data_IF_328607806097
#
_entry.id   IF_328607806097
#
_cell.length_a   1.000
_cell.length_b   1.000
_cell.length_c   1.000
_cell.angle_alpha   90.00
_cell.angle_beta   90.00
_cell.angle_gamma   90.00
#
_symmetry.space_group_name_H-M   'P 1'
#
loop_
_entity.id
_entity.type
_entity.pdbx_description
1 polymer ?
#
# COMPACT_ATOMS: atom_id res chain seq x y z
N UNK A 1 8.80 -2.48 1.40
CA UNK A 1 9.13 -1.88 3.23
C UNK A 1 10.50 -2.49 3.25
N UNK A 2 11.80 -1.71 3.55
CA UNK A 2 12.40 -2.52 3.86
C UNK A 2 13.13 -2.10 5.08
N UNK A 3 13.31 -2.95 6.35
CA UNK A 3 13.78 -2.62 7.70
C UNK A 3 15.32 -2.45 8.06
N UNK A 4 15.88 -1.38 8.16
CA UNK A 4 17.34 -0.78 8.27
C UNK A 4 17.54 -1.44 9.88
N UNK A 5 16.81 -1.14 10.50
CA UNK A 5 17.03 -1.01 12.16
C UNK A 5 15.95 -2.09 12.97
N UNK A 6 15.83 -2.06 13.88
CA UNK A 6 15.02 -2.66 15.08
C UNK A 6 13.35 -2.38 15.06
N UNK A 7 13.06 -0.58 14.59
CA UNK A 7 12.40 0.56 14.46
C UNK A 7 12.12 0.91 13.69
N UNK A 8 12.94 0.72 12.65
CA UNK A 8 12.93 1.65 10.94
C UNK A 8 12.77 1.15 10.12
N UNK A 9 12.20 1.31 9.02
CA UNK A 9 12.18 0.53 7.55
C UNK A 9 11.95 1.90 6.36
N UNK A 10 12.41 1.91 5.23
CA UNK A 10 12.30 2.48 4.17
C UNK A 10 10.68 2.11 4.03
N UNK A 11 9.67 3.54 3.52
CA UNK A 11 8.98 3.60 2.99
C UNK A 11 8.95 3.97 1.81
N UNK A 12 8.52 3.00 0.69
CA UNK A 12 8.60 3.77 -1.09
C UNK A 12 6.96 4.20 -0.91
N UNK A 13 6.88 5.36 -1.91
CA UNK A 13 5.70 5.94 -2.42
C UNK A 13 5.67 5.95 -3.43
N UNK A 14 4.92 5.57 -4.30
CA UNK A 14 4.12 5.37 -5.63
C UNK A 14 4.09 7.17 -6.12
N UNK A 15 5.00 7.65 -7.27
CA UNK A 15 4.38 8.96 -7.81
C UNK A 15 3.30 9.22 -8.00
N UNK A 16 2.55 10.42 -7.48
CA UNK A 16 0.99 10.80 -7.67
C UNK A 16 -0.22 9.92 -7.13
N UNK A 17 0.43 8.92 -6.11
CA UNK A 17 -0.76 8.00 -5.67
C UNK A 17 -1.35 8.96 -4.47
N UNK A 18 -2.29 8.57 -3.88
CA UNK A 18 -3.20 9.16 -2.78
C UNK A 18 -2.23 9.32 -1.70
N UNK A 19 -1.39 8.51 -1.28
CA UNK A 19 -0.25 8.42 0.14
C UNK A 19 1.07 9.40 -1.16
N UNK A 20 1.37 9.70 -1.67
CA UNK A 20 1.90 10.54 -2.29
C UNK A 20 1.34 11.73 -2.35
N UNK A 21 0.04 12.48 -2.70
CA UNK A 21 -0.77 13.30 -2.47
C UNK A 21 -0.81 13.66 -0.62
N UNK A 22 -0.94 12.64 0.06
CA UNK A 22 -0.95 12.95 1.24
C UNK A 22 0.64 13.60 1.87
N UNK A 23 1.54 12.88 1.31
CA UNK A 23 3.03 12.96 1.52
C UNK A 23 3.58 14.38 1.16
N UNK A 24 2.75 14.80 0.22
CA UNK A 24 3.44 15.99 -0.51
C UNK A 24 2.42 17.55 0.35
N UNK A 25 1.30 17.05 0.80
CA UNK A 25 0.62 17.55 1.57
C UNK A 25 1.39 18.30 2.99
N UNK A 26 1.68 17.05 3.76
CA UNK A 26 2.49 17.13 4.55
C UNK A 26 3.76 17.88 4.75
N UNK A 27 4.28 18.10 3.47
CA UNK A 27 5.99 18.31 3.84
C UNK A 27 5.95 19.38 4.43
N UNK A 28 7.36 19.07 5.39
CA UNK A 28 7.52 19.92 6.54
C UNK A 28 6.50 20.72 7.35
N UNK A 29 5.34 20.01 7.48
CA UNK A 29 4.23 20.37 8.23
C UNK A 29 4.24 19.24 9.66
N UNK A 30 5.12 18.12 9.86
CA UNK A 30 4.94 17.27 11.29
C UNK A 30 4.90 15.54 10.70
N UNK A 31 5.23 14.82 11.66
CA UNK A 31 5.03 13.36 11.18
C UNK A 31 3.55 12.96 10.75
N UNK A 32 3.16 12.19 10.06
CA UNK A 32 1.71 11.33 9.45
C UNK A 32 1.57 9.98 10.29
N UNK A 33 0.90 9.99 10.69
CA UNK A 33 0.80 8.72 11.18
C UNK A 33 0.33 8.20 10.47
N UNK A 34 0.75 6.62 10.60
CA UNK A 34 0.53 5.87 9.82
C UNK A 34 0.29 4.21 10.28
N UNK A 35 -0.65 3.07 10.37
CA UNK A 35 -0.69 1.79 10.57
C UNK A 35 -0.51 1.18 9.25
N UNK A 36 0.77 0.04 9.40
CA UNK A 36 0.44 -1.01 8.41
C UNK A 36 -0.38 -2.22 9.27
N UNK A 37 -1.12 -3.03 7.88
CA UNK A 37 -2.16 -3.46 8.54
C UNK A 37 -1.69 -5.41 7.59
N UNK A 38 -1.43 -6.15 8.32
CA UNK A 38 -1.36 -7.60 7.44
C UNK A 38 -2.18 -8.10 7.80
N UNK A 39 -2.75 -9.30 7.38
CA UNK A 39 -3.36 -10.30 7.40
C UNK A 39 -4.83 -9.51 7.64
N UNK A 40 -5.28 -9.26 6.11
CA UNK A 40 -6.60 -8.44 6.57
C UNK A 40 -7.45 -8.99 5.73
N UNK A 41 -8.79 -8.53 5.78
CA UNK A 41 -10.00 -9.25 5.11
C UNK A 41 -9.38 -9.12 3.18
N UNK A 42 -9.56 -10.12 2.68
CA UNK A 42 -9.66 -10.17 1.46
C UNK A 42 -9.62 -9.01 0.16
N UNK A 43 -11.07 -8.56 0.72
CA UNK A 43 -11.49 -7.20 -0.33
C UNK A 43 -10.56 -6.30 0.10
N UNK A 44 -10.51 -5.82 1.71
CA UNK A 44 -9.85 -4.56 1.64
C UNK A 44 -7.84 -4.55 1.10
N UNK A 45 -7.37 -6.43 0.73
CA UNK A 45 -6.26 -6.17 -0.09
C UNK A 45 -6.39 -6.03 -1.35
N UNK A 46 -7.76 -6.22 -1.99
CA UNK A 46 -7.71 -6.43 -3.08
C UNK A 46 -8.13 -4.64 -3.77
N UNK A 47 -8.83 -3.74 -2.84
CA UNK A 47 -8.99 -2.63 -2.51
C UNK A 47 -7.47 -1.74 -2.60
N UNK A 48 -6.68 -2.34 -1.50
CA UNK A 48 -5.32 -1.64 -1.47
C UNK A 48 -4.31 -1.64 -3.03
N UNK A 49 -5.05 -2.82 -3.82
CA UNK A 49 -4.43 -2.91 -5.66
C UNK A 49 -4.86 -1.60 -6.29
N UNK A 50 -6.03 -1.20 -5.82
CA UNK A 50 -6.46 -0.21 -6.71
C UNK A 50 -5.53 1.12 -7.06
N UNK A 51 -5.06 1.48 -6.81
CA UNK A 51 -3.86 2.38 -6.83
C UNK A 51 -4.14 3.62 -8.08
N UNK A 52 -4.23 4.52 -8.31
CA UNK A 52 -4.31 5.25 -9.46
C UNK A 52 -5.15 5.25 -10.47
N UNK A 53 -6.46 4.49 -9.95
CA UNK A 53 -8.02 3.78 -10.77
C UNK A 53 -8.81 5.32 -10.13
N UNK A 54 -8.38 6.76 -10.56
CA UNK A 54 -9.03 8.09 -10.17
C UNK A 54 -10.41 7.82 -10.61
N UNK A 55 -10.94 7.43 -12.02
CA UNK A 55 -11.82 7.28 -12.58
C UNK A 55 -12.97 7.09 -11.11
N UNK A 56 -12.48 5.74 -10.74
CA UNK A 56 -13.60 5.52 -9.51
C UNK A 56 -13.24 5.88 -7.77
N UNK A 57 -12.18 5.81 -8.02
CA UNK A 57 -11.44 6.07 -6.38
C UNK A 57 -10.85 7.44 -6.72
N UNK A 58 -11.62 8.72 -6.95
CA UNK A 58 -11.01 10.37 -6.70
C UNK A 58 -10.08 10.38 -5.25
N UNK A 59 -9.73 11.05 -5.62
CA UNK A 59 -8.69 11.50 -3.72
C UNK A 59 -9.85 11.67 -2.78
N UNK A 60 -9.44 11.01 -1.74
CA UNK A 60 -10.69 11.31 -0.64
C UNK A 60 -11.34 10.21 -0.91
N UNK A 61 -11.58 9.61 -1.84
CA UNK A 61 -12.25 8.47 -1.41
C UNK A 61 -11.98 7.48 -0.45
N UNK A 62 -13.23 6.58 0.20
CA UNK A 62 -12.66 5.27 1.10
C UNK A 62 -12.44 4.07 0.39
N UNK A 63 -11.21 3.75 0.57
CA UNK A 63 -10.88 2.39 -0.23
C UNK A 63 -11.23 1.14 0.54
N UNK A 64 -11.49 1.61 2.12
CA UNK A 64 -12.17 0.56 3.19
C UNK A 64 -13.94 0.46 3.09
N UNK A 65 -14.11 1.92 3.06
CA UNK A 65 -16.19 1.71 2.85
C UNK A 65 -16.09 1.11 1.29
N UNK A 66 -15.99 0.84 0.30
CA UNK A 66 -15.53 0.67 -0.70
C UNK A 66 -15.19 -1.11 -0.67
N UNK A 67 -14.47 -1.82 0.03
CA UNK A 67 -14.31 -2.97 0.52
C UNK A 67 -15.21 -3.20 1.16
N UNK A 68 -15.86 -2.91 1.82
CA UNK A 68 -16.83 -3.11 2.85
C UNK A 68 -18.21 -3.28 2.53
N UNK A 69 -18.62 -2.81 1.35
CA UNK A 69 -19.56 -2.91 0.32
C UNK A 69 -19.59 -4.10 -0.58
N UNK A 70 -18.30 -4.55 -0.49
CA UNK A 70 -17.87 -5.75 -1.93
C UNK A 70 -17.71 -6.87 -0.81
N UNK A 71 -17.53 -6.89 0.62
CA UNK A 71 -18.00 -8.01 1.27
C UNK A 71 -19.64 -8.00 1.96
N UNK A 72 -20.53 -7.02 1.68
CA UNK A 72 -21.79 -7.17 2.21
C UNK A 72 -21.82 -6.68 3.92
N UNK A 73 -20.19 -6.41 4.14
CA UNK A 73 -20.34 -5.95 5.50
C UNK A 73 -19.11 -4.92 5.81
N UNK A 74 -19.59 -4.19 6.44
CA UNK A 74 -18.44 -2.89 7.08
C UNK A 74 -17.57 -3.24 7.51
N UNK A 75 -16.14 -2.53 7.49
CA UNK A 75 -14.81 -3.09 7.91
C UNK A 75 -14.92 -2.46 8.64
N UNK A 76 -14.53 -3.15 10.00
CA UNK A 76 -14.32 -2.98 11.62
C UNK A 76 -13.02 -1.82 12.08
N UNK A 77 -12.86 -1.11 12.22
CA UNK A 77 -11.62 -0.26 12.99
C UNK A 77 -11.30 -0.04 14.28
N UNK A 78 -9.97 -0.31 14.83
CA UNK A 78 -9.85 0.37 15.99
C UNK A 78 -9.03 1.59 15.85
N UNK A 79 -8.86 2.39 16.73
CA UNK A 79 -7.54 2.85 17.05
C UNK A 79 -6.31 2.17 17.24
N UNK A 80 -5.34 3.19 16.70
CA UNK A 80 -3.74 2.51 17.28
C UNK A 80 -3.60 2.73 18.10
N UNK A 81 -2.69 2.30 19.48
CA UNK A 81 -2.09 1.98 20.22
C UNK A 81 -1.25 3.55 20.54
N UNK A 82 -0.01 3.72 19.49
CA UNK A 82 0.75 5.02 19.81
C UNK A 82 0.95 5.69 18.58
N UNK A 83 -0.35 5.72 17.98
CA UNK A 83 -0.52 7.17 16.61
C UNK A 83 -1.77 7.19 16.46
N UNK A 84 -2.01 8.98 16.49
CA UNK A 84 -3.01 9.25 16.00
C UNK A 84 -3.87 8.73 14.75
N UNK A 85 -4.10 7.19 14.59
CA UNK A 85 -4.63 6.83 13.29
C UNK A 85 -5.61 5.85 13.40
N UNK A 86 -5.99 5.19 12.49
CA UNK A 86 -7.25 3.84 12.70
C UNK A 86 -6.35 2.81 12.39
N UNK A 87 -6.71 1.52 13.15
CA UNK A 87 -6.26 -0.03 12.48
C UNK A 87 -7.31 -0.72 11.97
N UNK A 88 -7.38 -1.70 11.04
CA UNK A 88 -8.35 -2.08 10.71
C UNK A 88 -8.81 -3.54 11.89
N UNK A 89 -9.43 -3.56 12.38
CA UNK A 89 -9.75 -4.28 13.62
C UNK A 89 -9.25 -5.68 13.64
N UNK A 90 -9.93 -6.56 12.53
CA UNK A 90 -9.69 -7.96 12.09
C UNK A 90 -8.14 -7.94 11.47
N UNK A 91 -7.23 -7.62 11.73
CA UNK A 91 -5.74 -7.59 10.91
C UNK A 91 -5.12 -8.34 12.19
N UNK A 92 -4.60 -9.16 11.27
CA UNK A 92 -3.06 -10.69 12.08
C UNK A 92 -2.23 -9.74 12.68
N UNK A 93 -1.67 -8.75 12.26
CA UNK A 93 -0.50 -7.91 12.80
C UNK A 93 -0.96 -6.37 12.52
N UNK A 94 -0.43 -5.58 13.30
CA UNK A 94 -0.37 -3.68 13.24
C UNK A 94 0.78 -3.66 13.26
N UNK A 95 1.40 -3.10 12.43
CA UNK A 95 2.96 -1.61 12.84
C UNK A 95 2.45 -0.49 12.62
N UNK A 96 2.61 0.01 13.97
CA UNK A 96 2.07 1.30 14.27
C UNK A 96 3.60 1.97 13.88
N UNK A 97 2.97 3.53 13.82
CA UNK A 97 4.00 4.52 13.25
C UNK A 97 3.76 5.84 12.55
N UNK A 98 5.28 6.03 12.01
CA UNK A 98 5.12 7.72 11.32
C UNK A 98 5.69 8.02 10.10
N UNK A 99 5.63 8.81 9.58
CA UNK A 99 6.30 9.19 8.59
C UNK A 99 7.17 10.58 8.58
N UNK A 100 7.69 10.82 8.58
CA UNK A 100 8.49 12.35 8.58
C UNK A 100 9.21 12.54 7.31
N UNK A 101 8.40 13.95 6.73
CA UNK A 101 8.69 14.14 5.69
C UNK A 101 10.23 14.31 4.93
N UNK A 102 10.72 15.04 6.07
CA UNK A 102 12.53 15.72 6.20
C UNK A 102 13.18 14.40 5.97
N UNK A 103 12.71 12.90 6.18
CA UNK A 103 13.86 11.96 6.77
C UNK A 103 14.01 11.43 5.43
N UNK A 104 15.12 10.89 5.10
CA UNK A 104 15.21 9.64 3.75
C UNK A 104 15.83 8.65 4.46
N UNK A 105 15.72 7.20 3.89
CA UNK A 105 16.49 6.51 4.08
C UNK A 105 17.24 5.88 2.72
N UNK A 106 18.01 5.14 2.73
CA UNK A 106 18.86 4.02 1.70
C UNK A 106 17.57 2.71 2.04
N UNK A 107 17.18 2.07 0.74
CA UNK A 107 16.73 0.72 1.09
C UNK A 107 17.35 -0.64 0.88
N UNK A 108 18.61 -0.13 0.74
CA UNK A 108 19.77 -1.15 0.65
C UNK A 108 21.10 -0.58 1.35
N UNK A 109 21.57 -1.31 2.39
CA UNK A 109 23.38 -1.05 2.33
C UNK A 109 24.00 -0.79 1.57
N UNK A 110 23.79 -1.61 0.23
CA UNK A 110 24.86 -1.41 -1.13
C UNK A 110 24.67 -0.23 -1.50
N UNK A 111 23.48 -0.01 -1.79
CA UNK A 111 23.11 1.99 -2.33
C UNK A 111 23.11 2.82 -1.47
N UNK A 112 23.65 2.81 0.10
CA UNK A 112 24.36 3.79 1.26
C UNK A 112 25.70 3.99 0.95
N UNK A 113 26.20 2.82 1.15
CA UNK A 113 27.03 2.81 0.84
C UNK A 113 27.79 3.61 -0.34
N UNK A 114 26.91 3.14 -1.61
CA UNK A 114 28.07 3.62 -2.92
C UNK A 114 27.32 5.00 -3.08
N UNK A 115 26.35 5.53 -2.07
CA UNK A 115 25.78 6.67 -2.69
C UNK A 115 24.97 6.87 -3.44
N UNK A 116 24.29 5.54 -4.35
CA UNK A 116 23.85 5.57 -5.64
C UNK A 116 22.76 5.20 -5.77
N UNK A 117 21.81 5.61 -6.39
CA UNK A 117 20.33 5.58 -6.59
C UNK A 117 20.29 4.95 -7.75
N UNK A 118 19.15 3.64 -8.32
CA UNK A 118 19.15 3.25 -9.18
C UNK A 118 20.07 2.07 -10.00
N UNK A 119 21.07 1.96 -8.86
CA UNK A 119 21.82 0.94 -9.64
C UNK A 119 21.49 -0.57 -9.00
N UNK A 120 21.84 -0.25 -7.36
CA UNK A 120 21.84 -2.01 -7.15
C UNK A 120 20.36 -2.70 -6.98
N UNK A 121 20.31 -3.87 -7.48
CA UNK A 121 19.20 -4.32 -7.31
C UNK A 121 18.70 -4.63 -5.78
N UNK A 122 17.37 -4.68 -5.75
CA UNK A 122 16.75 -4.61 -4.54
C UNK A 122 15.68 -6.08 -4.33
N UNK A 123 14.18 -6.11 -4.70
CA UNK A 123 13.39 -7.16 -4.87
C UNK A 123 12.46 -7.32 -6.25
N UNK A 124 12.25 -8.08 -6.32
CA UNK A 124 11.17 -8.70 -7.20
C UNK A 124 10.40 -7.49 -7.78
N UNK A 125 9.81 -7.04 -9.35
CA UNK A 125 8.80 -6.33 -9.09
C UNK A 125 7.66 -7.08 -9.80
N UNK A 126 6.54 -6.21 -10.30
CA UNK A 126 5.33 -6.54 -10.50
C UNK A 126 5.41 -6.81 -12.30
N UNK A 127 6.53 -6.69 -12.89
CA UNK A 127 6.67 -6.31 -14.10
C UNK A 127 7.66 -8.11 -14.21
N UNK A 128 8.02 -8.32 -13.20
CA UNK A 128 8.82 -9.93 -13.56
C UNK A 128 10.40 -9.97 -13.54
N UNK A 129 10.90 -8.53 -13.65
CA UNK A 129 12.25 -8.20 -13.30
C UNK A 129 12.97 -7.37 -11.91
N UNK A 130 14.11 -7.92 -11.80
CA UNK A 130 14.31 -7.35 -10.34
C UNK A 130 14.58 -5.44 -10.46
N UNK A 131 13.62 -5.36 -9.43
CA UNK A 131 13.67 -3.52 -9.20
C UNK A 131 15.21 -3.39 -8.56
N UNK A 132 15.15 -2.09 -8.47
CA UNK A 132 16.10 -1.06 -8.05
C UNK A 132 16.10 -0.37 -6.83
N UNK A 133 17.02 -0.35 -5.64
CA UNK A 133 17.40 0.53 -4.42
C UNK A 133 17.30 1.99 -4.25
N UNK A 134 16.26 2.69 -3.96
CA UNK A 134 16.21 3.91 -3.68
C UNK A 134 16.47 4.96 -2.67
N UNK A 135 16.50 6.44 -2.49
CA UNK A 135 16.43 6.67 -1.28
C UNK A 135 15.01 7.62 -1.10
N UNK A 136 14.04 6.67 -0.47
CA UNK A 136 12.90 7.04 0.12
C UNK A 136 12.78 7.26 1.57
N UNK A 137 10.94 7.60 2.01
CA UNK A 137 10.97 8.31 3.31
C UNK A 137 11.11 7.19 4.27
N UNK A 138 11.62 7.98 5.30
CA UNK A 138 11.82 6.76 6.61
C UNK A 138 10.16 6.46 7.73
N UNK A 139 9.84 5.37 7.32
CA UNK A 139 8.88 4.95 8.73
C UNK A 139 9.82 4.39 10.06
N UNK A 140 8.80 5.36 10.79
CA UNK A 140 9.56 4.91 12.15
C UNK A 140 8.70 3.94 12.63
N UNK A 141 8.51 2.76 13.51
CA UNK A 141 7.54 2.29 13.67
C UNK A 141 7.70 2.66 15.40
N UNK A 142 6.83 2.39 16.28
CA UNK A 142 6.67 2.55 17.44
C UNK A 142 5.80 1.73 18.69
N UNK A 143 4.90 0.64 17.66
CA UNK A 143 4.90 -0.34 18.26
C UNK A 143 4.26 -1.44 16.96
N UNK A 144 4.13 -3.01 17.30
CA UNK A 144 3.40 -3.69 16.62
C UNK A 144 2.63 -4.60 17.64
N UNK A 145 1.54 -4.35 16.91
CA UNK A 145 0.04 -5.28 17.94
C UNK A 145 0.00 -6.33 17.03
N UNK A 146 -0.53 -7.23 17.69
CA UNK A 146 -1.40 -8.48 16.87
C UNK A 146 -2.43 -9.31 17.46
N UNK A 147 -2.53 -10.63 17.15
CA UNK A 147 -3.77 -11.11 17.37
C UNK A 147 -3.12 -12.28 18.72
N UNK A 148 -3.65 -12.62 19.63
CA UNK A 148 -3.08 -13.12 20.62
C UNK A 148 -2.63 -14.63 20.61
N UNK A 149 -3.71 -15.15 19.48
CA UNK A 149 -3.62 -17.02 19.08
C UNK A 149 -3.17 -16.91 17.87
N UNK A 150 -1.46 -17.66 17.36
CA UNK A 150 -1.42 -18.03 16.28
C UNK A 150 -1.36 -16.95 15.23
N UNK A 151 -1.25 -15.72 15.41
CA UNK A 151 -1.15 -14.84 14.52
C UNK A 151 -1.00 -15.24 12.92
N UNK A 152 -1.25 -15.28 11.68
CA UNK A 152 -1.13 -15.21 10.11
C UNK A 152 -0.04 -14.19 9.51
N UNK A 153 0.56 -14.61 9.24
CA UNK A 153 1.88 -13.65 8.44
C UNK A 153 1.52 -13.92 6.85
N UNK A 154 0.47 -13.12 6.19
CA UNK A 154 0.28 -13.45 4.76
C UNK A 154 1.70 -12.77 3.88
N UNK A 155 2.37 -13.30 3.50
CA UNK A 155 3.51 -12.79 2.58
C UNK A 155 3.10 -13.15 1.17
N UNK A 156 2.83 -12.27 0.59
CA UNK A 156 2.90 -12.08 -0.94
C UNK A 156 4.24 -12.35 -1.62
N UNK A 157 3.67 -13.06 -3.09
CA UNK A 157 4.87 -13.60 -3.89
C UNK A 157 4.72 -12.44 -4.92
N UNK A 158 5.70 -11.42 -5.28
CA UNK A 158 5.70 -10.75 -6.37
C UNK A 158 5.96 -11.63 -7.53
N UNK A 159 5.65 -11.12 -8.63
CA UNK A 159 4.92 -11.62 -10.10
C UNK A 159 4.73 -12.69 -10.23
N UNK A 160 3.55 -12.84 -8.88
CA UNK A 160 2.73 -14.53 -8.56
C UNK A 160 1.09 -13.89 -8.68
N UNK A 161 0.55 -14.99 -9.02
CA UNK A 161 -1.03 -15.21 -9.10
C UNK A 161 -1.74 -13.98 -8.18
N UNK A 162 -1.28 -14.14 -6.89
CA UNK A 162 -1.49 -13.29 -5.95
C UNK A 162 -1.52 -11.74 -6.26
N UNK A 163 -0.66 -10.90 -6.65
CA UNK A 163 -0.07 -9.59 -6.55
C UNK A 163 -1.13 -9.53 -8.16
N UNK A 164 -0.83 -10.16 -9.37
CA UNK A 164 -1.64 -9.87 -10.49
C UNK A 164 -2.97 -9.83 -10.08
N UNK A 165 -3.67 -10.41 -9.23
CA UNK A 165 -5.15 -10.32 -8.41
C UNK A 165 -5.51 -8.78 -8.13
N UNK A 166 -4.45 -8.75 -7.08
CA UNK A 166 -4.93 -7.29 -6.32
C UNK A 166 -4.72 -6.22 -7.28
N UNK A 167 -3.72 -6.58 -8.38
CA UNK A 167 -3.73 -5.49 -8.99
C UNK A 167 -4.43 -5.27 -10.68
N UNK A 168 -4.91 -6.79 -11.00
CA UNK A 168 -5.40 -6.26 -11.83
C UNK A 168 -7.21 -6.06 -12.16
N UNK A 169 -7.70 -6.70 -11.16
CA UNK A 169 -8.92 -6.96 -10.83
C UNK A 169 -10.04 -5.37 -10.93
N UNK A 170 -9.40 -4.54 -10.03
CA UNK A 170 -9.89 -3.31 -9.75
C UNK A 170 -9.73 -2.81 -10.90
N UNK A 171 -8.69 -2.75 -12.32
CA UNK A 171 -8.18 -1.83 -12.66
C UNK A 171 -8.99 -2.26 -14.46
N UNK A 172 -9.15 -3.26 -14.30
CA UNK A 172 -10.34 -4.03 -15.23
C UNK A 172 -11.45 -3.35 -15.13
N UNK A 173 -12.11 -3.29 -13.67
CA UNK A 173 -13.57 -2.54 -13.45
C UNK A 173 -13.54 -1.41 -13.90
N UNK A 174 -12.23 -0.81 -13.56
CA UNK A 174 -12.68 0.98 -14.02
C UNK A 174 -12.41 0.82 -15.10
N UNK A 175 -11.80 0.33 -16.02
CA UNK A 175 -11.54 0.28 -17.81
C UNK A 175 -13.61 -0.05 -18.13
N UNK A 176 -14.01 -1.27 -17.54
CA UNK A 176 -15.25 -1.72 -18.13
C UNK A 176 -16.35 -0.49 -17.83
N UNK A 177 -16.17 0.07 -16.64
CA UNK A 177 -16.70 1.51 -16.20
C UNK A 177 -17.24 2.41 -17.19
N UNK A 178 -15.62 2.95 -17.18
CA UNK A 178 -15.22 3.73 -18.04
C UNK A 178 -15.73 3.22 -19.72
N UNK A 179 -15.61 2.29 -20.12
CA UNK A 179 -16.00 2.31 -21.80
C UNK A 179 -17.55 2.20 -21.11
N UNK A 180 -18.15 1.77 -20.14
CA UNK A 180 -19.60 1.85 -20.29
C UNK A 180 -20.16 3.31 -20.52
N UNK A 181 -19.41 4.26 -19.81
CA UNK A 181 -19.78 5.09 -19.80
C UNK A 181 -19.32 6.29 -21.08
N UNK A 182 -18.49 5.84 -22.42
CA UNK A 182 -18.26 6.41 -23.16
C UNK A 182 -19.35 6.00 -24.33
N UNK A 183 -19.37 4.36 -24.55
CA UNK A 183 -19.85 3.77 -25.53
C UNK A 183 -20.66 3.06 -24.55
N UNK A 184 -22.27 3.17 -23.82
CA UNK A 184 -23.00 1.97 -23.69
C UNK A 184 -23.29 0.77 -24.37
N UNK A 185 -22.76 -0.29 -23.56
CA UNK A 185 -22.94 -1.87 -24.09
C UNK A 185 -21.97 -2.23 -25.34
N UNK A 186 -21.13 -1.36 -25.70
CA UNK A 186 -19.70 -1.93 -26.86
C UNK A 186 -18.67 -2.98 -26.23
N UNK A 187 -18.17 -2.15 -24.91
CA UNK A 187 -17.45 -2.90 -24.52
C UNK A 187 -17.90 -4.21 -23.16
N UNK A 188 -18.12 -5.57 -23.37
CA UNK A 188 -18.43 -6.73 -22.68
C UNK A 188 -17.83 -7.30 -21.87
N UNK A 189 -16.53 -6.80 -21.89
CA UNK A 189 -15.47 -7.44 -20.77
C UNK A 189 -14.02 -6.84 -20.91
N UNK A 190 -13.24 -6.63 -19.97
CA UNK A 190 -11.50 -6.26 -19.96
C UNK A 190 -11.12 -7.33 -19.03
N UNK A 191 -10.06 -7.61 -20.01
CA UNK A 191 -9.08 -8.86 -18.88
C UNK A 191 -7.64 -7.60 -19.15
N UNK A 192 -6.89 -7.77 -17.95
CA UNK A 192 -5.35 -7.25 -18.12
C UNK A 192 -4.70 -8.76 -17.73
N UNK A 193 -3.93 -9.05 -19.02
CA UNK A 193 -3.66 -10.72 -18.67
C UNK A 193 -2.25 -10.44 -17.95
#
# INVERSE_FOLDING_TARGET
MNFRGPDYSSFQISPGSHMDQVATHWYRKGPIPVTINIGIPPTCTMMAGSGFTYVILPRGCDELGVAGALQGRPVELVRARTQDAWSIASAEYVIEGYLDTTQKVWESPLAEKDDAQGVHPFHPEWSGYMGKSYRTYRFQATAITHRADRPLYYGLIVHGMDEHFIDGIVREACFLELAERIVPGLCVDTHIP
#
